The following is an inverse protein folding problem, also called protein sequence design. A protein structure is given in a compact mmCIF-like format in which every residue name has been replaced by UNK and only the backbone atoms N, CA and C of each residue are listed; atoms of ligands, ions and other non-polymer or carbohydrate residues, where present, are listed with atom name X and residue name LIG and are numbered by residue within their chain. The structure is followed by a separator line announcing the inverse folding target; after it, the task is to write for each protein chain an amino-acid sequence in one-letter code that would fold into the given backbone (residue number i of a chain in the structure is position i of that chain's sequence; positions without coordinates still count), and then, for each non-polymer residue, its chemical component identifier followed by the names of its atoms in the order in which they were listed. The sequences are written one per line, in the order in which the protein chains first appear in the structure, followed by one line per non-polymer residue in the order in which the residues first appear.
data_IF_585116835970
#
_entry.id   IF_585116835970
#
_cell.length_a   1.000
_cell.length_b   1.000
_cell.length_c   1.000
_cell.angle_alpha   90.00
_cell.angle_beta   90.00
_cell.angle_gamma   90.00
#
_symmetry.space_group_name_H-M   'P 1'
#
loop_
_entity.id
_entity.type
_entity.pdbx_description
1 polymer ?
#
# COMPACT_ATOMS: atom_id res chain seq x y z
N UNK A 1 -16.68 -39.32 3.24
CA UNK A 1 -15.48 -38.53 2.15
C UNK A 1 -15.22 -37.51 2.15
N UNK A 2 -13.71 -36.75 2.79
CA UNK A 2 -13.27 -35.41 2.95
C UNK A 2 -12.99 -35.33 1.60
N UNK A 3 -13.37 -34.17 1.01
CA UNK A 3 -13.25 -33.72 -0.20
C UNK A 3 -11.95 -33.20 -0.57
N UNK A 4 -10.74 -33.58 -1.09
CA UNK A 4 -9.70 -33.58 -1.42
C UNK A 4 -10.03 -31.88 -1.88
N UNK A 5 -9.33 -30.81 -1.47
CA UNK A 5 -9.70 -29.83 -1.87
C UNK A 5 -8.28 -30.09 -2.75
N UNK A 6 -8.15 -29.84 -4.46
CA UNK A 6 -7.17 -29.75 -4.85
C UNK A 6 -5.98 -28.30 -4.64
N UNK A 7 -5.26 -28.70 -4.48
CA UNK A 7 -4.45 -27.53 -4.04
C UNK A 7 -3.82 -26.81 -5.55
N UNK A 8 -4.53 -26.56 -6.43
CA UNK A 8 -4.83 -25.70 -7.92
C UNK A 8 -4.64 -24.22 -7.39
N UNK A 9 -2.76 -24.67 -7.21
CA UNK A 9 -2.40 -22.88 -7.57
C UNK A 9 -2.35 -22.17 -8.99
N UNK A 10 -3.68 -21.56 -8.98
CA UNK A 10 -4.82 -20.93 -9.97
C UNK A 10 -3.76 -19.33 -9.98
N UNK A 11 -2.81 -19.47 -9.27
CA UNK A 11 -1.71 -17.85 -8.93
C UNK A 11 -0.45 -18.17 -9.34
N UNK A 12 -0.10 -17.54 -10.89
CA UNK A 12 0.95 -17.02 -10.72
C UNK A 12 1.58 -16.10 -10.48
N UNK A 13 1.67 -16.03 -8.83
CA UNK A 13 1.92 -14.90 -8.08
C UNK A 13 3.15 -15.64 -7.49
N UNK A 14 4.42 -14.93 -7.53
CA UNK A 14 6.07 -15.55 -6.95
C UNK A 14 5.45 -15.03 -4.96
N UNK A 15 5.64 -16.09 -4.48
CA UNK A 15 5.74 -15.81 -2.99
C UNK A 15 6.98 -15.21 -2.56
N UNK A 16 7.33 -14.60 -1.02
CA UNK A 16 8.83 -14.49 -0.83
C UNK A 16 9.72 -14.85 -1.23
N UNK A 17 9.67 -16.96 -1.13
CA UNK A 17 10.72 -17.56 -1.21
C UNK A 17 11.01 -18.01 -2.51
N UNK A 18 10.29 -17.57 -3.61
CA UNK A 18 10.51 -17.11 -5.26
C UNK A 18 11.10 -15.80 -5.31
N UNK A 19 11.15 -14.79 -4.60
CA UNK A 19 12.03 -13.46 -4.73
C UNK A 19 13.86 -13.98 -4.24
N UNK A 20 14.68 -13.63 -5.36
CA UNK A 20 16.10 -12.96 -4.76
C UNK A 20 15.87 -11.79 -3.83
N UNK A 21 16.24 -11.83 -2.77
CA UNK A 21 16.10 -10.37 -2.02
C UNK A 21 17.84 -10.07 -1.35
N UNK A 22 18.92 -10.71 -2.37
CA UNK A 22 19.74 -10.41 -1.21
C UNK A 22 20.13 -8.92 -1.77
N UNK A 23 21.03 -8.45 -1.08
CA UNK A 23 21.05 -6.82 -1.09
C UNK A 23 20.05 -5.99 -1.41
N UNK A 24 18.55 -6.70 -1.11
CA UNK A 24 17.38 -5.65 -1.57
C UNK A 24 16.91 -5.39 -0.24
N UNK A 25 15.84 -4.49 -0.17
CA UNK A 25 15.13 -4.13 1.53
C UNK A 25 13.82 -4.16 0.93
N UNK A 26 13.09 -5.08 1.55
CA UNK A 26 11.72 -5.14 1.07
C UNK A 26 11.00 -4.54 2.63
N UNK A 27 10.19 -3.38 2.25
CA UNK A 27 8.87 -3.20 3.10
C UNK A 27 8.11 -3.70 3.06
N UNK A 28 7.38 -3.79 4.15
CA UNK A 28 6.05 -3.81 4.54
C UNK A 28 5.73 -3.21 5.82
N UNK A 29 4.01 -2.52 5.22
CA UNK A 29 3.18 -2.13 6.51
C UNK A 29 3.35 -2.61 7.23
N UNK A 30 3.50 -1.99 8.83
CA UNK A 30 3.19 -1.86 10.46
C UNK A 30 2.03 -1.48 10.73
N UNK A 31 0.83 -1.05 10.24
CA UNK A 31 -0.52 -0.45 10.32
C UNK A 31 -0.89 -0.12 9.11
N UNK A 32 -2.42 -0.42 9.53
CA UNK A 32 -3.56 0.13 8.74
C UNK A 32 -4.60 1.00 9.32
N UNK A 33 -5.41 1.99 8.29
CA UNK A 33 -6.56 2.27 8.65
C UNK A 33 -7.87 1.93 7.90
N UNK A 34 -8.96 1.60 8.67
CA UNK A 34 -10.03 0.66 8.29
C UNK A 34 -11.81 0.86 8.66
N UNK A 35 -12.24 0.34 8.49
CA UNK A 35 -13.68 0.00 8.80
C UNK A 35 -14.01 -1.24 9.88
N UNK A 36 -14.99 -1.03 10.61
CA UNK A 36 -15.53 -2.48 11.08
C UNK A 36 -16.85 -2.89 10.29
N UNK A 37 -16.93 -3.53 9.92
CA UNK A 37 -18.01 -4.44 8.96
C UNK A 37 -19.20 -4.74 9.80
N UNK A 38 -18.89 -4.97 11.33
CA UNK A 38 -20.20 -4.94 12.56
C UNK A 38 -20.36 -3.40 12.70
N UNK A 39 -21.28 -2.66 12.26
CA UNK A 39 -21.93 -1.36 12.02
C UNK A 39 -22.05 -0.71 13.23
N UNK A 40 -21.52 0.26 13.07
CA UNK A 40 -21.52 1.83 13.88
C UNK A 40 -20.09 2.86 14.57
N UNK A 41 -19.26 2.03 14.31
CA UNK A 41 -17.98 3.47 14.53
C UNK A 41 -16.65 3.33 13.97
N UNK A 42 -16.22 3.83 13.24
CA UNK A 42 -14.74 4.02 12.91
C UNK A 42 -14.01 4.14 14.08
N UNK A 43 -13.51 3.38 14.40
CA UNK A 43 -12.07 3.69 15.53
C UNK A 43 -10.79 3.16 14.61
N UNK A 44 -10.12 4.17 14.83
CA UNK A 44 -8.32 3.88 14.31
C UNK A 44 -8.06 3.07 16.07
N UNK A 45 -7.53 2.02 14.83
CA UNK A 45 -6.55 0.75 15.58
C UNK A 45 -5.29 0.86 14.93
N UNK A 46 -4.46 0.72 16.35
CA UNK A 46 -3.04 0.63 15.59
C UNK A 46 -3.29 -1.44 15.60
N UNK A 47 -2.54 -1.87 14.62
CA UNK A 47 -2.82 -3.78 14.63
C UNK A 47 -1.57 -3.76 13.66
N UNK A 48 -0.82 -4.72 14.25
CA UNK A 48 0.55 -4.73 13.31
C UNK A 48 0.38 -6.41 13.48
N UNK A 49 -0.29 -6.73 11.92
CA UNK A 49 -0.30 -8.17 11.03
C UNK A 49 0.58 -8.25 9.84
N UNK A 50 0.65 -9.71 9.33
CA UNK A 50 1.14 -9.77 7.95
C UNK A 50 0.34 -9.71 7.20
N UNK A 51 0.37 -9.28 6.22
CA UNK A 51 -0.13 -9.67 4.99
C UNK A 51 -0.56 -10.19 4.18
N UNK A 52 -1.71 -11.32 4.79
CA UNK A 52 -3.05 -11.90 3.81
C UNK A 52 -4.19 -11.19 4.05
N UNK A 53 -4.63 -11.05 2.83
CA UNK A 53 -6.43 -10.62 2.72
C UNK A 53 -7.05 -11.36 4.13
N UNK A 54 -6.73 -10.67 5.62
CA UNK A 54 -7.40 -11.33 6.70
C UNK A 54 -8.24 -10.79 7.20
N UNK A 55 -9.62 -10.27 6.50
CA UNK A 55 -10.50 -9.63 7.27
C UNK A 55 -10.32 -10.56 8.86
N UNK A 56 -9.60 -10.52 9.69
CA UNK A 56 -10.67 -10.39 10.91
C UNK A 56 -11.90 -10.63 11.56
N UNK A 57 -12.78 -11.18 10.76
CA UNK A 57 -14.32 -11.45 10.50
C UNK A 57 -14.63 -9.67 10.04
N UNK A 58 -14.06 -9.15 11.00
CA UNK A 58 -15.37 -7.60 11.09
C UNK A 58 -14.53 -6.59 10.76
N UNK A 59 -13.01 -6.82 9.81
CA UNK A 59 -12.42 -5.31 9.57
C UNK A 59 -12.18 -5.46 7.91
N UNK A 60 -12.21 -4.05 7.51
CA UNK A 60 -11.65 -3.97 6.40
C UNK A 60 -10.83 -3.11 6.14
N UNK A 61 -9.61 -3.24 5.56
CA UNK A 61 -8.37 -2.28 5.58
C UNK A 61 -8.65 -1.62 4.37
N UNK A 62 -8.54 -0.18 4.66
CA UNK A 62 -9.07 0.87 3.44
C UNK A 62 -7.39 1.69 3.17
N UNK A 63 -6.89 2.03 3.50
CA UNK A 63 -5.32 2.86 4.03
C UNK A 63 -4.12 2.12 4.22
N UNK A 64 -3.33 3.08 3.81
CA UNK A 64 -1.88 2.54 4.46
C UNK A 64 -2.27 3.36 5.85
N UNK A 65 -1.48 3.34 7.16
CA UNK A 65 -1.50 4.02 8.50
C UNK A 65 -0.40 4.99 8.81
N UNK A 66 -0.54 5.35 9.51
CA UNK A 66 0.79 6.84 9.88
C UNK A 66 2.11 6.02 10.44
N UNK A 67 2.40 5.32 11.01
CA UNK A 67 3.62 4.39 11.21
C UNK A 67 4.35 3.83 10.12
N UNK A 68 3.68 3.03 9.42
CA UNK A 68 4.01 2.40 8.06
C UNK A 68 4.54 3.52 7.08
N UNK A 69 3.18 4.46 6.80
CA UNK A 69 3.75 6.03 5.99
C UNK A 69 5.44 7.03 6.46
N UNK A 70 5.13 7.23 7.69
CA UNK A 70 6.47 7.95 8.36
C UNK A 70 7.72 7.07 8.31
N UNK A 71 7.50 5.90 8.38
CA UNK A 71 9.21 5.42 8.79
C UNK A 71 9.52 4.55 7.58
N UNK A 72 8.93 2.96 6.99
CA UNK A 72 9.59 2.89 6.41
C UNK A 72 9.41 3.05 4.91
N UNK A 73 8.50 3.95 4.70
CA UNK A 73 8.03 4.28 3.19
C UNK A 73 8.75 5.48 2.75
N UNK A 74 8.05 6.67 3.76
CA UNK A 74 8.62 8.15 3.43
C UNK A 74 10.70 8.25 3.62
N UNK A 75 11.01 7.18 4.08
CA UNK A 75 12.37 7.62 4.32
C UNK A 75 13.27 6.72 3.33
N UNK A 76 12.40 5.45 2.76
CA UNK A 76 13.18 4.41 1.79
C UNK A 76 12.56 5.66 0.38
N UNK A 77 11.67 5.85 0.29
CA UNK A 77 11.28 7.32 -1.04
C UNK A 77 12.51 8.35 -0.85
N UNK A 78 12.69 9.21 0.07
CA UNK A 78 13.77 10.11 0.42
C UNK A 78 15.72 9.89 0.09
N UNK A 79 15.65 8.16 -0.02
CA UNK A 79 17.03 7.41 -0.42
C UNK A 79 16.85 6.99 -1.86
N UNK A 80 15.59 6.99 -1.90
CA UNK A 80 15.82 6.41 -3.43
C UNK A 80 16.65 7.44 -4.70
N UNK A 81 17.22 6.92 -5.54
CA UNK A 81 17.69 7.49 -6.83
C UNK A 81 16.75 7.72 -7.95
N UNK A 82 16.02 6.72 -7.89
CA UNK A 82 14.79 6.09 -8.87
C UNK A 82 13.74 5.32 -8.14
N UNK A 83 12.51 5.46 -8.31
CA UNK A 83 11.41 5.37 -7.82
C UNK A 83 10.76 4.98 -8.70
N UNK A 84 9.77 3.19 -9.06
CA UNK A 84 8.45 2.81 -9.83
C UNK A 84 7.64 2.88 -8.98
N UNK A 85 6.45 3.49 -8.91
CA UNK A 85 5.64 3.37 -8.08
C UNK A 85 3.99 2.55 -9.13
N UNK A 86 3.22 1.89 -8.74
CA UNK A 86 2.32 1.54 -9.16
C UNK A 86 1.28 1.07 -8.16
N UNK A 87 0.09 1.19 -8.16
CA UNK A 87 -1.21 1.38 -7.30
C UNK A 87 -0.64 2.07 -6.14
N UNK A 88 -2.37 2.58 -5.77
CA UNK A 88 -2.57 3.58 -4.72
C UNK A 88 -2.41 2.36 -3.47
N UNK A 89 -2.24 3.55 -2.14
CA UNK A 89 -1.78 2.66 -1.12
C UNK A 89 -2.97 2.55 0.03
N UNK A 90 -3.90 2.88 -0.80
CA UNK A 90 -5.45 2.89 -0.24
C UNK A 90 -6.70 3.61 -1.08
N UNK A 91 -7.80 3.13 -0.46
CA UNK A 91 -9.19 3.23 -1.35
C UNK A 91 -9.44 5.22 -1.11
N UNK A 92 -8.54 5.79 -1.93
CA UNK A 92 -8.36 7.05 -2.01
C UNK A 92 -9.44 7.99 -2.92
N UNK A 93 -10.64 7.23 -3.56
CA UNK A 93 -11.44 7.73 -3.94
C UNK A 93 -12.41 8.24 -2.65
N UNK A 94 -12.98 7.69 -1.54
CA UNK A 94 -12.90 8.20 -0.07
C UNK A 94 -12.01 9.01 0.22
N UNK A 95 -12.55 10.29 1.10
CA UNK A 95 -11.36 11.17 1.19
C UNK A 95 -11.27 10.49 2.99
N UNK A 96 -11.71 9.97 3.94
CA UNK A 96 -11.64 9.23 4.85
C UNK A 96 -10.15 8.38 4.28
N UNK A 97 -10.02 7.54 3.98
CA UNK A 97 -8.90 6.76 3.45
C UNK A 97 -8.43 7.14 2.08
N UNK A 98 -8.05 8.12 2.08
CA UNK A 98 -7.11 9.15 0.76
C UNK A 98 -5.71 9.30 1.34
N UNK A 99 -5.70 9.54 2.91
CA UNK A 99 -4.59 10.50 3.25
C UNK A 99 -3.44 9.52 3.21
N UNK A 100 -2.92 8.22 2.73
CA UNK A 100 -2.10 7.41 2.93
C UNK A 100 -1.43 7.06 1.34
N UNK A 101 -2.25 7.48 0.27
CA UNK A 101 -1.98 7.92 -0.69
C UNK A 101 -1.61 9.01 -1.16
N UNK A 102 -1.86 10.48 -0.97
CA UNK A 102 -1.89 11.42 -0.90
C UNK A 102 -0.44 11.90 -0.42
N UNK A 103 0.15 11.07 1.11
CA UNK A 103 1.45 11.82 2.03
C UNK A 103 2.66 10.55 0.62
N UNK A 104 2.24 9.64 0.22
CA UNK A 104 3.22 9.20 -0.21
C UNK A 104 3.64 9.55 -1.78
N UNK A 105 2.53 10.08 -2.16
CA UNK A 105 2.64 10.52 -3.93
C UNK A 105 3.03 12.06 -3.53
N UNK A 106 3.02 12.45 -2.44
CA UNK A 106 3.57 14.09 -1.86
C UNK A 106 5.18 13.85 -1.66
N UNK A 107 5.69 12.76 -0.95
CA UNK A 107 6.75 12.71 -1.04
C UNK A 107 7.99 12.14 -2.04
N UNK A 108 6.99 11.34 -3.17
CA UNK A 108 7.09 11.09 -4.34
C UNK A 108 7.53 12.63 -5.35
N UNK A 109 6.42 12.96 -5.21
CA UNK A 109 6.50 14.27 -5.82
C UNK A 109 7.75 15.17 -5.30
N UNK A 110 7.75 14.95 -3.88
CA UNK A 110 9.36 15.69 -3.54
C UNK A 110 10.11 15.32 -3.81
N UNK A 111 10.66 14.42 -4.11
CA UNK A 111 11.62 13.75 -4.56
C UNK A 111 12.09 14.27 -5.94
N UNK A 112 11.17 14.36 -6.81
CA UNK A 112 10.70 14.34 -7.95
C UNK A 112 11.36 15.77 -8.55
N UNK A 113 11.06 17.09 -7.35
CA UNK A 113 11.60 17.79 -7.19
C UNK A 113 12.97 18.30 -7.26
N UNK A 114 13.71 17.48 -6.39
CA UNK A 114 15.14 16.80 -6.23
C UNK A 114 15.95 16.43 -7.38
N UNK A 115 15.31 16.07 -8.13
CA UNK A 115 15.85 15.44 -9.34
C UNK A 115 15.88 13.66 -8.87
N UNK A 116 15.71 13.07 -8.15
CA UNK A 116 14.91 11.77 -8.54
C UNK A 116 13.79 11.26 -9.69
N UNK A 117 14.87 10.35 -10.56
CA UNK A 117 13.93 9.73 -11.38
C UNK A 117 12.65 8.93 -11.07
N UNK A 118 11.54 9.61 -11.18
CA UNK A 118 10.37 8.87 -11.03
C UNK A 118 9.34 8.73 -12.02
N UNK A 119 8.93 7.20 -11.87
CA UNK A 119 8.01 6.38 -13.01
C UNK A 119 6.60 6.16 -12.25
N UNK A 120 5.40 7.20 -12.76
CA UNK A 120 4.27 6.22 -12.04
C UNK A 120 3.21 5.51 -13.16
N UNK A 121 3.04 4.70 -12.75
CA UNK A 121 2.19 3.68 -13.85
C UNK A 121 0.95 2.80 -12.89
N UNK A 122 -0.13 2.51 -13.90
CA UNK A 122 -1.17 1.91 -13.73
C UNK A 122 -2.38 3.27 -13.68
N UNK A 123 -3.66 2.49 -14.32
CA UNK A 123 -4.46 3.44 -14.34
C UNK A 123 -5.55 4.47 -12.84
N UNK A 124 -5.15 3.46 -11.83
CA UNK A 124 -5.82 3.92 -10.47
C UNK A 124 -4.71 4.67 -9.97
N UNK A 125 -3.00 4.58 -10.01
CA UNK A 125 -2.15 5.71 -9.80
C UNK A 125 -2.10 6.51 -10.49
N UNK A 126 -2.70 6.77 -12.06
CA UNK A 126 -2.69 7.67 -13.34
C UNK A 126 -3.89 9.28 -11.99
N UNK A 127 -4.98 8.02 -11.94
CA UNK A 127 -6.56 8.65 -11.65
C UNK A 127 -5.83 9.36 -10.11
N UNK A 128 -4.83 8.87 -8.75
CA UNK A 128 -4.99 9.36 -7.71
C UNK A 128 -4.27 10.88 -7.74
N UNK A 129 -3.02 10.53 -8.85
CA UNK A 129 -2.26 11.42 -9.16
C UNK A 129 -3.07 12.82 -9.43
N UNK A 130 -4.29 12.48 -10.83
CA UNK A 130 -5.03 13.71 -11.25
C UNK A 130 -5.68 14.52 -9.68
N UNK A 131 -6.37 13.28 -9.16
CA UNK A 131 -7.21 13.83 -7.85
C UNK A 131 -6.39 14.74 -7.06
N UNK A 132 -5.18 14.73 -6.69
CA UNK A 132 -4.37 15.09 -5.32
C UNK A 132 -3.19 16.35 -6.51
N UNK A 133 -3.75 16.33 -7.59
CA UNK A 133 -2.73 17.20 -8.16
C UNK A 133 -1.83 17.29 -8.82
N UNK A 134 -0.77 15.83 -9.20
CA UNK A 134 0.04 15.88 -9.10
C UNK A 134 0.82 15.54 -10.59
N UNK A 135 -0.60 15.58 -11.48
CA UNK A 135 -0.39 15.89 -13.17
C UNK A 135 -1.27 17.33 -13.69
N UNK A 136 -0.49 17.60 -14.56
CA UNK A 136 -1.25 18.31 -15.53
C UNK A 136 -1.57 18.00 -16.55
#
# INVERSE_FOLDING_TARGET
MASTISNDRVSNKLIIEDLDLKGKCVLIRVDFNGQILDKAKTKRFEIYLQIDFFVANDYLDLDIGQQSIEKPFCEAIKQAKTIIWNYSTGVFEHDQFANGTKEIFTAVAEQTKQHTITIIGGDDTATACNKFGFID
#
